data_IF_558979193813
#
_entry.id   IF_558979193813
#
_cell.length_a   1.000
_cell.length_b   1.000
_cell.length_c   1.000
_cell.angle_alpha   90.00
_cell.angle_beta   90.00
_cell.angle_gamma   90.00
#
_symmetry.space_group_name_H-M   'P 1'
#
loop_
_entity.id
_entity.type
_entity.pdbx_description
1 polymer ?
#
# COMPACT_ATOMS: atom_id res chain seq x y z
N UNK A 1 5.38 8.54 39.77
CA UNK A 1 5.41 8.04 38.78
C UNK A 1 4.65 8.17 37.26
N UNK A 2 5.38 9.30 36.87
CA UNK A 2 4.08 9.97 35.92
C UNK A 2 3.87 9.02 34.75
N UNK A 3 2.90 8.94 34.23
CA UNK A 3 2.35 7.81 33.14
C UNK A 3 2.62 8.66 31.99
N UNK A 4 3.47 8.43 30.82
CA UNK A 4 3.77 8.95 30.07
C UNK A 4 2.59 8.42 28.50
N UNK A 5 1.12 8.87 28.66
CA UNK A 5 0.60 8.47 27.83
C UNK A 5 1.31 8.87 26.26
N UNK A 6 1.63 7.50 25.41
CA UNK A 6 2.19 7.71 24.29
C UNK A 6 1.22 8.49 23.15
N UNK A 7 1.25 9.29 22.92
CA UNK A 7 0.51 10.25 21.62
C UNK A 7 0.54 9.30 20.55
N UNK A 8 -0.30 8.36 19.98
CA UNK A 8 -0.37 7.62 18.99
C UNK A 8 -0.53 8.72 17.73
N UNK A 9 1.10 8.43 17.09
CA UNK A 9 0.99 8.95 15.77
C UNK A 9 -0.07 8.82 14.96
N UNK A 10 -0.67 9.59 14.23
CA UNK A 10 -1.82 9.78 13.14
C UNK A 10 -0.68 8.87 12.44
N UNK A 11 -1.33 7.07 11.98
CA UNK A 11 -0.67 6.62 10.91
C UNK A 11 -0.30 7.36 9.33
N UNK A 12 0.45 7.67 9.19
CA UNK A 12 0.46 8.54 7.92
C UNK A 12 -0.38 7.59 6.51
N UNK A 13 -0.87 8.15 5.65
CA UNK A 13 -1.72 7.60 4.80
C UNK A 13 -0.86 6.81 4.26
N UNK A 14 -1.76 5.52 3.41
CA UNK A 14 -0.75 4.34 2.85
C UNK A 14 -0.33 5.28 1.85
N UNK A 15 0.17 5.63 1.11
CA UNK A 15 1.03 5.81 -0.27
C UNK A 15 0.21 5.54 -1.34
N UNK A 16 -0.38 4.01 -1.58
CA UNK A 16 -1.16 3.43 -2.77
C UNK A 16 -2.48 4.05 -2.23
N UNK A 17 -2.99 4.43 -1.47
CA UNK A 17 -4.45 4.94 -1.51
C UNK A 17 -4.28 6.17 -1.72
N UNK A 18 -3.28 7.31 -1.20
CA UNK A 18 -2.61 8.92 -1.77
C UNK A 18 -2.70 8.54 -2.96
N UNK A 19 -1.73 7.94 -3.89
CA UNK A 19 -1.73 8.08 -5.04
C UNK A 19 -3.20 8.07 -5.86
N UNK A 20 -3.66 7.34 -5.50
CA UNK A 20 -5.35 6.85 -6.19
C UNK A 20 -6.01 8.03 -6.04
N UNK A 21 -6.18 8.50 -4.27
CA UNK A 21 -6.92 9.51 -4.58
C UNK A 21 -6.93 11.20 -4.84
N UNK A 22 -5.02 11.20 -4.87
CA UNK A 22 -4.90 12.61 -5.30
C UNK A 22 -4.16 12.95 -6.30
N UNK A 23 -3.78 11.65 -7.03
CA UNK A 23 -2.51 11.63 -8.36
C UNK A 23 -3.22 11.15 -9.27
N UNK A 24 -4.00 9.87 -9.71
CA UNK A 24 -4.41 8.99 -9.94
C UNK A 24 -5.68 9.65 -11.18
N UNK A 25 -6.30 10.75 -11.39
CA UNK A 25 -7.33 10.99 -12.30
C UNK A 25 -6.64 12.04 -13.21
N UNK A 26 -5.17 12.36 -13.42
CA UNK A 26 -4.47 13.37 -13.57
C UNK A 26 -3.18 12.28 -14.37
N UNK A 27 -2.89 11.69 -13.34
CA UNK A 27 -1.49 11.20 -13.63
C UNK A 27 -1.34 9.18 -14.23
N UNK A 28 -0.88 8.86 -14.84
CA UNK A 28 -1.00 7.57 -14.96
C UNK A 28 0.94 6.96 -14.41
N UNK A 29 0.89 5.64 -14.39
CA UNK A 29 2.25 5.48 -14.00
C UNK A 29 1.98 3.69 -15.14
N UNK A 30 3.44 4.64 -16.15
CA UNK A 30 3.64 3.26 -17.16
C UNK A 30 2.64 3.68 -18.43
N UNK A 31 1.33 4.49 -18.66
CA UNK A 31 0.60 3.88 -19.60
C UNK A 31 0.60 5.51 -20.34
N UNK A 32 1.71 6.70 -20.43
CA UNK A 32 1.89 7.89 -21.37
C UNK A 32 0.97 8.83 -20.25
N UNK A 33 0.82 10.17 -21.00
CA UNK A 33 -0.11 11.03 -20.43
C UNK A 33 -1.07 11.00 -20.74
N UNK A 34 -1.89 12.15 -19.96
CA UNK A 34 -3.25 11.96 -19.30
C UNK A 34 -3.48 13.35 -19.73
N UNK A 35 -3.89 13.60 -18.09
CA UNK A 35 -3.87 15.18 -18.33
C UNK A 35 -2.35 15.84 -17.38
N UNK A 36 -2.12 15.35 -16.75
CA UNK A 36 -0.20 15.52 -16.39
C UNK A 36 0.58 14.40 -17.00
N UNK A 37 2.19 14.49 -16.64
CA UNK A 37 2.88 13.59 -17.13
C UNK A 37 2.70 12.30 -16.55
N UNK A 38 3.45 11.19 -17.34
CA UNK A 38 3.17 9.74 -16.93
C UNK A 38 4.59 9.97 -15.20
N UNK A 39 4.04 9.61 -14.04
CA UNK A 39 5.05 9.04 -13.34
C UNK A 39 5.66 8.17 -12.84
N UNK A 40 5.88 7.29 -13.66
CA UNK A 40 6.95 5.70 -13.63
C UNK A 40 8.42 6.44 -13.90
N UNK A 41 8.87 5.88 -13.25
CA UNK A 41 10.43 6.61 -12.99
C UNK A 41 10.79 8.24 -12.86
N UNK A 42 9.59 8.83 -12.06
CA UNK A 42 10.09 10.29 -11.99
C UNK A 42 10.57 10.65 -11.12
N UNK A 43 11.08 9.67 -9.63
CA UNK A 43 12.16 10.06 -8.76
C UNK A 43 13.19 9.50 -9.26
N UNK A 44 13.55 9.67 -10.15
CA UNK A 44 15.36 8.82 -10.90
C UNK A 44 14.97 10.33 -12.21
N UNK A 45 13.92 11.51 -13.00
CA UNK A 45 14.18 12.37 -13.44
C UNK A 45 14.25 13.85 -12.54
N UNK A 46 13.84 13.35 -11.60
CA UNK A 46 13.58 14.65 -10.58
C UNK A 46 14.09 14.30 -9.19
N UNK A 47 15.00 15.07 -8.84
CA UNK A 47 15.28 15.02 -7.16
C UNK A 47 14.48 15.46 -6.04
N UNK A 48 14.38 14.76 -4.89
CA UNK A 48 13.16 14.54 -4.01
C UNK A 48 12.82 15.43 -3.34
N UNK A 49 13.72 16.59 -3.25
CA UNK A 49 13.52 17.83 -3.05
C UNK A 49 12.68 18.77 -4.03
N UNK A 50 13.11 18.84 -5.14
CA UNK A 50 12.54 19.39 -6.19
C UNK A 50 10.99 18.88 -6.09
N UNK A 51 10.69 17.75 -6.38
CA UNK A 51 9.70 16.64 -6.06
C UNK A 51 8.37 17.11 -4.99
N UNK A 52 9.20 17.04 -3.72
CA UNK A 52 8.21 17.61 -2.30
C UNK A 52 7.52 19.36 -2.50
N UNK A 53 8.92 20.13 -3.21
CA UNK A 53 8.55 21.57 -4.00
C UNK A 53 7.56 21.51 -4.49
N UNK A 54 7.46 21.24 -5.74
CA UNK A 54 6.32 21.00 -6.78
C UNK A 54 5.11 20.30 -6.39
N UNK A 55 4.68 19.54 -5.38
CA UNK A 55 4.02 18.58 -5.03
C UNK A 55 2.90 19.80 -3.90
N UNK A 56 3.79 20.33 -3.29
CA UNK A 56 3.49 21.50 -2.40
C UNK A 56 2.92 22.45 -2.87
N UNK A 57 3.25 22.92 -4.10
CA UNK A 57 3.06 24.33 -4.70
C UNK A 57 3.64 24.30 -6.40
N UNK A 58 3.03 24.02 -7.34
CA UNK A 58 3.80 23.55 -8.52
C UNK A 58 3.92 25.68 -9.27
N UNK A 59 3.06 25.94 -8.43
CA UNK A 59 2.94 27.58 -8.55
C UNK A 59 4.01 28.28 -8.37
N UNK A 60 4.62 28.10 -7.18
CA UNK A 60 5.80 28.40 -6.22
C UNK A 60 7.06 28.09 -7.05
N UNK A 61 7.32 26.85 -7.89
CA UNK A 61 8.47 26.62 -8.37
C UNK A 61 8.25 26.70 -9.97
N UNK A 62 7.00 27.11 -10.22
CA UNK A 62 7.39 28.32 -11.95
C UNK A 62 7.13 29.44 -11.77
N UNK A 63 7.19 29.86 -10.45
CA UNK A 63 7.26 31.78 -10.25
C UNK A 63 8.87 32.10 -10.09
N UNK A 64 9.21 30.85 -9.41
CA UNK A 64 10.50 31.08 -9.01
C UNK A 64 11.55 31.15 -10.58
N UNK A 65 11.35 30.85 -11.61
CA UNK A 65 11.79 30.72 -13.16
C UNK A 65 12.85 29.46 -12.76
N UNK A 66 12.71 28.24 -12.20
CA UNK A 66 13.11 26.57 -12.08
C UNK A 66 12.58 26.57 -13.88
N UNK A 67 14.01 26.18 -14.99
CA UNK A 67 13.58 26.06 -15.87
C UNK A 67 12.89 24.73 -16.23
N UNK A 68 12.85 23.91 -15.36
CA UNK A 68 12.03 22.61 -15.56
C UNK A 68 10.52 22.96 -15.89
N UNK A 69 10.44 23.39 -14.45
CA UNK A 69 9.10 23.63 -14.31
C UNK A 69 8.08 24.47 -14.91
N UNK A 70 8.97 25.73 -15.59
CA UNK A 70 8.39 26.65 -16.67
C UNK A 70 8.14 25.54 -18.10
N UNK A 71 9.27 24.91 -18.39
CA UNK A 71 8.90 24.00 -19.66
C UNK A 71 7.94 23.06 -19.32
N UNK A 72 7.52 22.35 -18.48
CA UNK A 72 6.52 21.54 -18.14
C UNK A 72 5.14 22.61 -17.99
N UNK A 73 5.54 23.73 -17.81
CA UNK A 73 3.84 24.81 -17.55
C UNK A 73 3.66 24.69 -18.75
N UNK A 74 4.71 25.38 -19.70
CA UNK A 74 4.24 25.49 -21.32
C UNK A 74 4.34 24.32 -22.04
N UNK A 75 4.34 23.28 -21.46
CA UNK A 75 4.33 21.54 -22.01
C UNK A 75 3.00 21.17 -22.41
N UNK A 76 2.41 21.39 -20.79
CA UNK A 76 1.18 20.93 -20.15
C UNK A 76 -0.32 22.07 -20.27
N UNK A 77 0.08 22.56 -21.32
CA UNK A 77 -1.30 23.91 -21.82
C UNK A 77 -1.37 24.97 -20.60
N UNK A 78 -0.24 25.72 -19.90
CA UNK A 78 -0.24 26.45 -19.25
C UNK A 78 -1.11 25.86 -17.66
N UNK A 79 -1.25 24.52 -17.42
CA UNK A 79 -1.95 24.02 -16.32
C UNK A 79 -1.21 23.89 -15.39
N UNK A 80 -1.52 24.32 -14.29
CA UNK A 80 -0.45 24.14 -12.99
C UNK A 80 -1.03 22.54 -12.45
N UNK A 81 -0.39 22.23 -11.56
CA UNK A 81 -0.94 20.92 -11.09
C UNK A 81 -1.23 21.47 -9.67
N UNK A 82 -2.42 21.24 -9.13
CA UNK A 82 -3.40 21.48 -7.80
C UNK A 82 -2.21 21.18 -6.48
N UNK A 83 -1.95 22.09 -5.94
CA UNK A 83 -1.53 22.52 -4.81
C UNK A 83 -2.14 20.73 -3.56
N UNK A 84 -0.95 20.11 -3.53
CA UNK A 84 -1.68 18.44 -2.56
C UNK A 84 -1.25 19.09 -1.37
N UNK A 85 -2.30 18.51 -0.17
CA UNK A 85 -2.27 19.29 0.82
C UNK A 85 -1.75 17.95 1.99
N UNK A 86 0.04 17.41 1.35
CA UNK A 86 0.28 16.04 2.06
C UNK A 86 1.19 16.92 3.26
N UNK A 87 1.33 15.57 4.36
CA UNK A 87 2.16 16.49 5.06
C UNK A 87 3.88 15.92 4.85
N UNK A 88 4.77 16.48 5.17
CA UNK A 88 6.32 16.02 4.98
C UNK A 88 6.44 14.04 4.53
N UNK A 89 5.91 14.18 5.78
CA UNK A 89 5.83 12.27 5.99
C UNK A 89 5.60 11.41 4.62
N UNK A 90 3.99 11.73 4.56
CA UNK A 90 3.39 11.41 3.62
C UNK A 90 3.87 12.02 1.84
N UNK A 91 4.36 12.80 1.24
CA UNK A 91 5.28 13.21 0.39
C UNK A 91 6.74 12.11 0.48
N UNK A 92 7.10 12.09 1.56
CA UNK A 92 8.15 11.14 1.67
C UNK A 92 7.77 9.64 1.27
N UNK A 93 6.80 8.98 1.75
CA UNK A 93 6.04 7.73 1.96
C UNK A 93 5.36 7.43 0.11
N UNK A 94 5.03 8.48 -0.92
CA UNK A 94 4.67 9.14 -1.73
C UNK A 94 5.67 8.45 -2.84
N UNK A 95 6.46 9.11 -2.77
CA UNK A 95 7.91 9.41 -3.58
C UNK A 95 8.45 8.08 -3.59
N UNK A 96 8.48 7.31 -1.93
CA UNK A 96 9.18 5.93 -1.92
C UNK A 96 8.44 4.94 -3.08
N UNK A 97 6.89 5.45 -2.52
CA UNK A 97 6.16 4.48 -3.55
C UNK A 97 6.20 4.21 -4.51
N UNK A 98 6.02 4.96 -5.13
CA UNK A 98 6.62 5.59 -6.71
C UNK A 98 7.71 5.20 -7.34
N UNK A 99 9.04 5.40 -6.43
CA UNK A 99 10.47 4.70 -6.53
C UNK A 99 10.05 3.21 -7.00
N UNK A 100 9.15 2.67 -5.47
CA UNK A 100 9.40 1.41 -5.84
C UNK A 100 8.83 0.22 -7.37
N UNK A 101 8.02 1.28 -7.94
CA UNK A 101 7.42 0.69 -8.85
C UNK A 101 5.69 0.95 -8.38
N UNK A 102 5.47 1.54 -7.72
CA UNK A 102 3.86 2.12 -7.71
C UNK A 102 2.54 1.20 -7.90
N UNK A 103 1.98 1.84 -8.73
CA UNK A 103 0.99 0.80 -8.90
C UNK A 103 0.97 -0.17 -9.63
N UNK A 104 2.20 0.00 -10.64
CA UNK A 104 2.45 -1.39 -11.22
C UNK A 104 3.18 -2.80 -10.12
N UNK A 105 3.21 -2.38 -9.40
CA UNK A 105 4.18 -3.56 -7.86
C UNK A 105 3.07 -4.33 -7.38
N UNK A 106 1.72 -2.79 -7.53
CA UNK A 106 0.77 -3.39 -6.22
C UNK A 106 -0.09 -4.54 -7.41
N UNK A 107 -0.65 -4.25 -8.43
CA UNK A 107 -0.66 -4.90 -9.40
C UNK A 107 -0.54 -6.76 -9.92
N UNK A 108 1.13 -6.28 -9.39
CA UNK A 108 1.81 -7.35 -10.27
C UNK A 108 1.67 -8.29 -8.70
N UNK A 109 1.80 -7.77 -7.64
CA UNK A 109 1.19 -8.54 -6.15
C UNK A 109 0.35 -8.84 -6.26
N UNK A 110 -0.94 -8.31 -6.77
CA UNK A 110 -2.29 -9.05 -6.97
C UNK A 110 -2.45 -10.48 -7.54
N UNK A 111 -1.60 -9.83 -8.53
CA UNK A 111 -1.64 -11.17 -9.57
C UNK A 111 -0.83 -12.63 -9.39
N UNK A 112 0.51 -12.11 -8.34
CA UNK A 112 0.98 -13.12 -8.34
C UNK A 112 0.96 -14.57 -7.68
N UNK A 113 1.07 -15.35 -8.01
CA UNK A 113 0.86 -16.81 -7.22
C UNK A 113 1.84 -16.67 -5.82
N UNK A 114 0.72 -17.26 -4.99
CA UNK A 114 1.72 -17.62 -3.95
C UNK A 114 2.38 -18.29 -3.79
N UNK A 115 2.67 -19.61 -4.58
CA UNK A 115 3.54 -20.46 -4.58
C UNK A 115 4.83 -20.34 -4.81
N UNK A 116 5.03 -19.01 -5.22
CA UNK A 116 6.39 -18.33 -5.77
C UNK A 116 6.78 -17.01 -4.67
N UNK A 117 6.11 -17.35 -2.83
CA UNK A 117 6.44 -16.06 -2.07
C UNK A 117 7.62 -16.80 -1.33
N UNK A 118 8.49 -15.69 -1.33
CA UNK A 118 9.47 -15.48 -0.16
C UNK A 118 9.22 -16.17 1.10
N UNK A 119 10.25 -16.65 1.88
CA UNK A 119 9.86 -17.29 3.35
C UNK A 119 9.72 -15.39 4.28
N UNK A 120 10.38 -14.51 3.53
CA UNK A 120 10.37 -13.22 4.18
C UNK A 120 8.60 -12.91 4.02
N UNK A 121 8.19 -13.20 2.93
CA UNK A 121 6.57 -12.95 2.98
C UNK A 121 5.83 -14.07 3.33
N UNK A 122 6.35 -15.12 3.24
CA UNK A 122 5.22 -16.11 4.64
C UNK A 122 5.26 -15.55 6.04
N UNK A 123 7.22 -15.51 6.41
CA UNK A 123 6.87 -14.95 7.62
C UNK A 123 6.37 -13.77 7.71
N UNK A 124 6.16 -12.84 7.33
CA UNK A 124 5.37 -11.16 7.32
C UNK A 124 3.89 -11.88 7.12
N UNK A 125 3.40 -12.78 6.42
CA UNK A 125 1.84 -13.40 6.85
C UNK A 125 1.13 -13.81 7.92
N UNK A 126 2.68 -14.67 8.25
CA UNK A 126 2.39 -15.14 9.71
C UNK A 126 2.22 -14.09 10.91
N UNK A 127 3.01 -13.13 10.90
CA UNK A 127 3.13 -12.00 11.53
C UNK A 127 1.95 -11.16 11.86
N UNK A 128 1.34 -11.00 10.33
CA UNK A 128 0.03 -9.82 10.06
C UNK A 128 -0.87 -10.75 10.85
N UNK A 129 -1.10 -12.09 10.83
CA UNK A 129 -1.80 -13.08 11.26
C UNK A 129 -2.21 -13.15 12.73
N UNK A 130 -1.25 -13.16 13.88
CA UNK A 130 -0.75 -13.31 14.67
C UNK A 130 -0.86 -12.47 15.23
N UNK A 131 -0.79 -11.22 14.90
CA UNK A 131 -0.80 -9.93 15.45
C UNK A 131 0.64 -9.12 15.88
N UNK A 132 1.33 -10.01 15.67
CA UNK A 132 2.97 -9.60 16.01
C UNK A 132 3.62 -8.66 15.10
N UNK A 133 2.78 -8.04 13.67
CA UNK A 133 2.53 -7.09 13.21
C UNK A 133 1.05 -6.33 12.86
N UNK A 134 1.50 -5.11 13.12
CA UNK A 134 0.18 -4.13 12.97
C UNK A 134 -0.34 -4.32 11.26
N UNK A 135 -2.03 -4.43 11.04
CA UNK A 135 -2.11 -3.88 9.79
C UNK A 135 -1.58 -2.23 9.55
N UNK A 136 -1.42 -2.17 8.44
CA UNK A 136 -1.14 -0.90 7.87
C UNK A 136 -2.35 0.29 7.84
N UNK A 137 -3.41 -0.52 7.36
CA UNK A 137 -4.97 0.26 7.81
C UNK A 137 -5.32 -0.27 9.03
N UNK A 138 -4.66 -0.51 10.30
CA UNK A 138 -5.61 -0.35 11.67
C UNK A 138 -6.44 -1.83 11.41
N UNK A 139 -6.90 -2.35 12.06
CA UNK A 139 -7.73 -3.30 12.58
C UNK A 139 -7.15 -4.58 13.53
N UNK A 140 -7.95 -5.75 14.00
CA UNK A 140 -7.23 -6.58 15.32
C UNK A 140 -7.38 -7.54 14.27
N UNK A 141 -6.03 -8.33 14.89
CA UNK A 141 -4.91 -9.73 13.78
C UNK A 141 -6.31 -10.38 13.50
N UNK A 142 -5.98 -11.18 12.43
CA UNK A 142 -6.94 -12.74 11.97
C UNK A 142 -6.71 -13.76 13.10
N UNK A 143 -5.71 -13.71 14.08
CA UNK A 143 -5.61 -15.01 15.17
C UNK A 143 -6.53 -14.24 16.13
N UNK A 144 -7.36 -12.98 16.29
CA UNK A 144 -8.09 -12.36 17.36
C UNK A 144 -9.53 -13.03 17.06
N UNK A 145 -9.85 -13.41 15.99
CA UNK A 145 -11.04 -14.30 15.54
C UNK A 145 -10.48 -15.65 14.96
N UNK A 146 -9.69 -15.67 14.21
CA UNK A 146 -9.65 -17.05 13.31
C UNK A 146 -8.68 -17.86 13.90
N UNK A 147 -8.34 -19.60 13.81
CA UNK A 147 -7.51 -20.29 13.79
C UNK A 147 -6.83 -20.18 12.43
N UNK A 148 -5.77 -20.91 12.40
CA UNK A 148 -5.12 -21.63 11.26
C UNK A 148 -4.21 -22.68 11.82
N UNK A 149 -3.57 -23.48 10.61
CA UNK A 149 -3.07 -24.58 11.37
C UNK A 149 -1.63 -24.17 11.45
N UNK A 150 -0.80 -25.11 12.64
CA UNK A 150 0.56 -24.80 13.08
C UNK A 150 0.50 -22.97 13.82
N UNK A 151 -0.58 -22.49 14.20
CA UNK A 151 -0.99 -21.19 15.28
C UNK A 151 -1.25 -21.92 16.93
N UNK A 152 -0.17 -22.05 17.97
CA UNK A 152 -0.47 -22.11 19.28
C UNK A 152 -1.90 -21.17 20.02
N UNK A 153 -2.08 -20.48 19.31
CA UNK A 153 -3.73 -19.71 19.76
C UNK A 153 -4.03 -19.16 18.39
N UNK A 154 -5.35 -19.01 18.39
CA UNK A 154 -6.31 -18.55 17.51
C UNK A 154 -8.01 -18.39 18.19
N UNK A 155 -8.32 -17.25 17.66
CA UNK A 155 -9.74 -17.44 17.95
C UNK A 155 -10.92 -18.04 17.54
N UNK A 156 -11.91 -18.39 18.08
CA UNK A 156 -13.06 -19.33 17.76
C UNK A 156 -14.29 -18.56 17.34
N UNK A 157 -14.25 -17.41 16.90
CA UNK A 157 -14.99 -16.27 16.80
C UNK A 157 -15.36 -16.42 14.71
N UNK A 158 -14.22 -16.64 14.61
CA UNK A 158 -14.38 -16.57 12.53
C UNK A 158 -14.24 -18.17 12.50
N UNK A 159 -14.45 -18.33 11.21
CA UNK A 159 -14.29 -19.91 10.65
C UNK A 159 -12.67 -20.52 10.84
N UNK A 160 -12.18 -21.54 11.04
CA UNK A 160 -10.87 -22.30 10.94
C UNK A 160 -10.58 -21.97 9.46
N UNK A 161 -9.16 -21.19 9.28
CA UNK A 161 -8.92 -20.42 7.79
C UNK A 161 -7.56 -21.47 7.29
N UNK A 162 -7.54 -22.77 8.09
CA UNK A 162 -6.55 -23.53 7.76
C UNK A 162 -6.94 -24.28 6.54
N UNK A 163 -7.98 -24.50 5.91
CA UNK A 163 -8.28 -24.58 4.34
C UNK A 163 -8.28 -23.78 3.41
N UNK A 164 -8.41 -22.15 4.28
CA UNK A 164 -9.00 -21.34 2.94
C UNK A 164 -8.44 -20.85 1.61
N UNK A 165 -6.93 -21.65 1.37
CA UNK A 165 -6.13 -21.32 0.23
C UNK A 165 -6.71 -22.58 -0.36
N UNK A 166 -6.76 -23.91 -0.11
CA UNK A 166 -7.15 -25.14 -0.63
C UNK A 166 -8.77 -24.43 -1.36
N UNK A 167 -9.51 -23.91 -0.71
CA UNK A 167 -10.92 -23.58 -1.29
C UNK A 167 -11.14 -22.33 -2.09
N UNK A 168 -10.10 -21.11 -2.36
CA UNK A 168 -10.53 -19.97 -2.35
C UNK A 168 -9.11 -19.78 -3.51
N UNK A 169 -8.07 -20.30 -3.32
CA UNK A 169 -6.66 -19.76 -4.61
C UNK A 169 -6.42 -18.67 -4.58
N UNK A 170 -5.41 -18.08 -5.34
CA UNK A 170 -4.99 -16.84 -5.34
C UNK A 170 -5.83 -15.75 -5.14
N UNK A 171 -6.96 -15.86 -6.49
CA UNK A 171 -7.78 -14.82 -6.68
C UNK A 171 -9.02 -14.52 -5.90
N UNK A 172 -9.61 -16.19 -5.45
CA UNK A 172 -10.56 -15.76 -4.38
C UNK A 172 -10.06 -15.12 -2.55
N UNK A 173 -8.86 -16.14 -2.69
CA UNK A 173 -8.19 -14.77 -1.32
C UNK A 173 -7.65 -13.14 -1.45
N UNK A 174 -7.07 -13.24 -2.32
CA UNK A 174 -6.90 -11.90 -2.87
C UNK A 174 -8.24 -10.78 -2.69
N UNK A 175 -9.53 -11.56 -3.15
CA UNK A 175 -10.65 -10.58 -3.06
C UNK A 175 -10.99 -10.97 -1.50
N UNK A 176 -11.09 -11.62 -0.94
CA UNK A 176 -11.70 -11.59 0.44
C UNK A 176 -10.99 -10.37 0.82
N UNK A 177 -9.66 -10.79 1.11
CA UNK A 177 -8.67 -10.42 2.13
C UNK A 177 -8.94 -8.31 1.62
N UNK A 178 -8.89 -8.17 0.25
CA UNK A 178 -9.21 -6.62 0.18
C UNK A 178 -10.49 -6.08 -0.01
N UNK A 179 -11.49 -6.95 0.82
CA UNK A 179 -13.01 -6.41 0.88
C UNK A 179 -12.57 -6.01 2.46
N UNK A 180 -11.94 -6.47 3.27
CA UNK A 180 -11.82 -6.44 4.52
C UNK A 180 -12.81 -7.74 5.60
N UNK A 181 -12.08 -7.11 6.92
CA UNK A 181 -12.70 -8.18 7.96
C UNK A 181 -14.32 -8.16 8.46
N UNK A 182 -15.27 -8.36 7.42
CA UNK A 182 -16.47 -8.73 7.95
C UNK A 182 -17.17 -9.36 9.25
N UNK A 183 -17.40 -8.46 10.26
CA UNK A 183 -18.82 -7.21 10.05
C UNK A 183 -16.88 -6.38 10.53
N UNK A 184 -16.63 -6.45 11.26
CA UNK A 184 -15.80 -5.12 12.33
C UNK A 184 -14.91 -4.10 11.53
N UNK A 185 -14.47 -4.40 10.04
CA UNK A 185 -13.53 -3.14 9.11
C UNK A 185 -14.12 -3.63 7.78
N UNK A 186 -14.59 -2.41 7.46
CA UNK A 186 -14.55 -2.32 6.25
C UNK A 186 -13.71 -1.89 4.86
N UNK A 187 -12.40 -1.65 6.06
CA UNK A 187 -10.88 -1.43 5.17
C UNK A 187 -10.42 -2.59 4.82
N UNK A 188 -10.61 -2.68 3.63
CA UNK A 188 -9.32 -3.92 2.73
C UNK A 188 -7.76 -3.77 3.79
N UNK A 189 -7.16 -4.71 3.44
CA UNK A 189 -5.33 -5.18 3.85
C UNK A 189 -5.24 -4.08 2.64
N UNK A 190 -3.68 -4.02 2.56
CA UNK A 190 -2.87 -3.09 1.34
C UNK A 190 -2.60 -4.62 0.49
N UNK A 191 -2.35 -4.34 -0.67
CA UNK A 191 -1.55 -5.71 -1.77
C UNK A 191 -0.81 -6.14 -1.37
N UNK A 192 0.37 -5.87 -0.54
CA UNK A 192 1.36 -6.61 -0.01
C UNK A 192 0.82 -7.69 1.26
N UNK A 193 0.08 -6.86 2.13
CA UNK A 193 0.16 -7.64 3.48
C UNK A 193 -1.32 -8.63 2.92
N UNK A 194 -2.37 -8.75 1.39
CA UNK A 194 -3.04 -9.67 1.38
C UNK A 194 -2.26 -11.01 0.57
N UNK A 195 -1.10 -10.06 -0.14
CA UNK A 195 0.14 -11.46 -0.92
C UNK A 195 0.38 -12.28 0.55
N UNK A 196 0.77 -12.11 1.28
CA UNK A 196 1.94 -11.87 2.40
C UNK A 196 1.09 -13.29 3.36
N UNK A 197 -0.18 -12.40 3.96
CA UNK A 197 -1.34 -12.99 4.68
C UNK A 197 -2.07 -14.77 3.78
N UNK A 198 -2.10 -14.77 2.85
CA UNK A 198 -2.49 -15.96 1.15
C UNK A 198 -1.19 -16.99 1.16
N UNK A 199 0.12 -15.56 1.21
CA UNK A 199 0.97 -16.72 0.95
C UNK A 199 1.16 -17.82 2.21
N UNK A 200 0.98 -16.92 3.58
CA UNK A 200 0.90 -18.01 4.36
C UNK A 200 0.20 -18.83 5.31
N UNK A 201 -1.50 -18.46 4.32
CA UNK A 201 -2.56 -19.47 4.28
C UNK A 201 -2.36 -20.34 3.64
N UNK A 202 -1.16 -20.22 2.49
CA UNK A 202 -1.05 -21.51 1.40
C UNK A 202 0.23 -22.56 2.45
N UNK A 203 1.29 -21.80 3.15
CA UNK A 203 2.46 -22.76 3.62
C UNK A 203 1.96 -23.27 5.10
N UNK A 204 0.84 -22.90 5.81
CA UNK A 204 0.62 -23.38 6.70
C UNK A 204 -0.51 -24.26 6.29
N UNK A 205 -1.42 -24.67 5.27
CA UNK A 205 -1.91 -26.02 5.38
C UNK A 205 -1.23 -26.91 4.48
N UNK A 206 -0.01 -26.66 3.70
CA UNK A 206 0.74 -27.29 3.21
C UNK A 206 1.68 -28.05 4.62
N UNK A 207 2.12 -27.55 5.46
CA UNK A 207 2.38 -28.27 6.84
C UNK A 207 1.68 -28.96 7.20
N UNK A 208 0.47 -28.64 7.65
CA UNK A 208 -0.49 -29.46 8.49
C UNK A 208 -0.98 -30.58 8.24
N UNK A 209 -1.12 -31.10 6.97
CA UNK A 209 -1.19 -32.10 6.31
C UNK A 209 -0.07 -33.52 6.54
#
# INVERSE_FOLDING_TARGET
MVCCAARGAFAAADPATTFARNCSSCHTFGRGVLVGPDLKGVTDRHGRAWLASWISSSETVIASGDRTATALFEKFSKQRMPDQRLSPGEVTALLDYLAAGGPELDARRRERSAEDATPAEIGMGRALFAGERALARGGASCASCHRASNEPAGGTLGPDLSRSYARFHDKGLTTILSRGCFPRSKRGLTEQEAFALRAYLRHSAAIGQ
#
